data_IF_242385836669
#
_entry.id   IF_242385836669
#
_cell.length_a   1.000
_cell.length_b   1.000
_cell.length_c   1.000
_cell.angle_alpha   90.00
_cell.angle_beta   90.00
_cell.angle_gamma   90.00
#
_symmetry.space_group_name_H-M   'P 1'
#
loop_
_entity.id
_entity.type
_entity.pdbx_description
1 polymer ?
#
# COMPACT_ATOMS: atom_id res chain seq x y z
N UNK A 1 10.74 -4.42 15.89
CA UNK A 1 10.72 -6.23 16.44
C UNK A 1 11.09 -7.14 15.78
N UNK A 2 11.76 -8.09 16.61
CA UNK A 2 12.52 -9.16 15.59
C UNK A 2 11.34 -10.16 15.01
N UNK A 3 10.48 -10.00 15.24
CA UNK A 3 8.74 -11.02 15.26
C UNK A 3 8.26 -10.76 14.14
N UNK A 4 7.93 -9.41 14.27
CA UNK A 4 7.38 -8.78 13.22
C UNK A 4 8.08 -8.77 11.78
N UNK A 5 9.48 -8.89 11.99
CA UNK A 5 10.59 -8.68 10.87
C UNK A 5 10.64 -9.66 10.19
N UNK A 6 10.58 -11.10 10.89
CA UNK A 6 10.18 -12.69 10.44
C UNK A 6 9.46 -12.46 10.04
N UNK A 7 8.69 -12.48 10.63
CA UNK A 7 6.82 -12.72 9.56
C UNK A 7 6.82 -11.86 8.41
N UNK A 8 7.56 -10.87 8.47
CA UNK A 8 7.62 -10.03 6.89
C UNK A 8 8.16 -10.70 5.82
N UNK A 9 9.17 -10.48 6.29
CA UNK A 9 10.55 -11.44 5.55
C UNK A 9 9.98 -12.76 4.98
N UNK A 10 9.41 -13.37 5.74
CA UNK A 10 8.57 -14.82 5.51
C UNK A 10 7.92 -14.89 4.60
N UNK A 11 6.69 -13.63 4.86
CA UNK A 11 5.52 -13.51 4.03
C UNK A 11 5.83 -13.00 2.56
N UNK A 12 6.91 -12.29 2.58
CA UNK A 12 7.60 -11.57 1.16
C UNK A 12 7.92 -12.75 0.27
N UNK A 13 8.96 -13.53 0.89
CA UNK A 13 9.18 -15.29 0.42
C UNK A 13 8.32 -15.46 -0.31
N UNK A 14 7.28 -16.33 0.74
CA UNK A 14 6.36 -16.90 0.43
C UNK A 14 5.56 -16.81 -0.69
N UNK A 15 4.60 -15.78 -1.08
CA UNK A 15 4.11 -14.56 -2.15
C UNK A 15 4.93 -14.31 -3.14
N UNK A 16 6.45 -14.72 -3.11
CA UNK A 16 7.16 -14.51 -4.47
C UNK A 16 6.75 -15.66 -4.95
N UNK A 17 6.59 -17.03 -4.28
CA UNK A 17 6.01 -18.33 -4.72
C UNK A 17 4.26 -18.91 -4.84
N UNK A 18 3.84 -18.52 -4.07
CA UNK A 18 2.24 -18.53 -3.93
C UNK A 18 1.74 -17.54 -3.79
N UNK A 19 0.62 -17.97 -4.40
CA UNK A 19 -1.00 -16.93 -4.11
C UNK A 19 -1.10 -16.91 -2.62
N UNK A 20 -1.57 -15.74 -2.03
CA UNK A 20 -2.03 -15.90 -0.65
C UNK A 20 -2.71 -16.72 -0.02
N UNK A 21 -4.09 -17.22 -0.83
CA UNK A 21 -5.00 -18.44 -0.14
C UNK A 21 -4.05 -19.64 0.21
N UNK A 22 -2.88 -19.66 -0.58
CA UNK A 22 -2.21 -20.91 -0.51
C UNK A 22 -1.54 -21.11 1.02
N UNK A 23 -1.19 -19.96 1.66
CA UNK A 23 -0.19 -19.82 2.52
C UNK A 23 -0.64 -19.99 3.59
N UNK A 24 -0.18 -20.81 4.30
CA UNK A 24 -0.54 -21.04 5.78
C UNK A 24 -0.35 -20.39 6.82
N UNK A 25 -0.56 -20.31 7.71
CA UNK A 25 -0.01 -19.79 8.92
C UNK A 25 0.97 -20.74 9.80
N UNK A 26 1.13 -22.08 9.67
CA UNK A 26 1.96 -23.39 9.89
C UNK A 26 3.32 -22.92 8.84
N UNK A 27 3.24 -23.36 7.78
CA UNK A 27 4.50 -22.66 7.01
C UNK A 27 4.61 -21.32 7.24
N UNK A 28 3.85 -20.35 7.23
CA UNK A 28 4.73 -19.23 7.47
C UNK A 28 5.64 -19.45 8.67
N UNK A 29 4.68 -19.53 9.85
CA UNK A 29 5.67 -19.72 10.95
C UNK A 29 6.84 -20.91 10.88
N UNK A 30 6.95 -22.02 10.27
CA UNK A 30 8.34 -22.28 10.16
C UNK A 30 9.08 -22.04 9.44
N UNK A 31 8.96 -21.09 8.35
CA UNK A 31 9.82 -20.06 7.69
C UNK A 31 10.04 -18.88 8.74
N UNK A 32 9.25 -18.06 9.79
CA UNK A 32 9.97 -17.28 10.04
C UNK A 32 10.44 -17.76 11.34
N UNK A 33 10.55 -18.91 11.80
CA UNK A 33 11.28 -19.40 13.09
C UNK A 33 10.27 -18.94 14.19
N UNK A 34 8.91 -19.17 14.38
CA UNK A 34 8.05 -18.48 15.17
C UNK A 34 6.72 -19.59 15.27
N UNK A 35 6.66 -19.88 16.87
CA UNK A 35 5.82 -20.32 16.80
C UNK A 35 3.67 -19.86 16.47
N UNK A 36 3.16 -20.76 16.45
CA UNK A 36 1.65 -19.79 15.73
C UNK A 36 1.19 -19.23 17.20
N UNK A 37 1.20 -19.03 18.24
CA UNK A 37 0.70 -18.28 19.28
C UNK A 37 1.59 -16.72 19.00
N UNK A 38 2.41 -16.41 18.66
CA UNK A 38 3.17 -15.70 18.33
C UNK A 38 2.62 -15.15 17.09
N UNK A 39 2.39 -15.40 16.45
CA UNK A 39 1.56 -15.26 15.14
C UNK A 39 0.75 -14.56 15.32
N UNK A 40 -0.43 -15.38 16.39
CA UNK A 40 -1.79 -14.73 16.44
C UNK A 40 -1.43 -13.21 17.67
N UNK A 41 -0.51 -13.59 18.00
CA UNK A 41 -0.52 -11.96 19.24
C UNK A 41 -0.30 -11.22 18.20
N UNK A 42 -0.03 -10.79 16.96
CA UNK A 42 0.08 -9.87 15.99
C UNK A 42 -1.16 -9.71 14.55
N UNK A 43 -1.93 -10.70 14.25
CA UNK A 43 -2.43 -10.94 13.32
C UNK A 43 -3.33 -12.22 13.52
N UNK A 44 -4.73 -11.75 12.80
CA UNK A 44 -5.99 -13.02 12.74
C UNK A 44 -5.66 -13.94 12.17
N UNK A 45 -5.01 -13.50 10.76
CA UNK A 45 -5.25 -14.62 10.11
C UNK A 45 -3.75 -14.15 8.63
N UNK A 46 -3.80 -14.84 7.64
CA UNK A 46 -3.15 -14.63 6.32
C UNK A 46 -3.44 -13.23 6.19
N UNK A 47 -4.96 -12.99 5.48
CA UNK A 47 -5.56 -12.03 4.68
C UNK A 47 -5.05 -10.96 5.85
N UNK A 48 -5.33 -10.77 6.64
CA UNK A 48 -5.14 -9.88 8.03
C UNK A 48 -3.20 -9.30 7.94
N UNK A 49 -2.61 -10.08 7.84
CA UNK A 49 -1.70 -10.14 7.19
C UNK A 49 -0.86 -9.48 6.12
N UNK A 50 -1.91 -9.71 5.28
CA UNK A 50 -1.39 -9.59 3.93
C UNK A 50 -2.27 -8.37 4.03
N UNK A 51 -3.12 -7.59 4.78
CA UNK A 51 -4.00 -6.68 4.59
C UNK A 51 -2.96 -5.39 5.33
N UNK A 52 -1.87 -5.69 6.76
CA UNK A 52 -1.32 -4.62 7.19
C UNK A 52 -0.25 -4.36 6.37
N UNK A 53 0.65 -5.45 6.00
CA UNK A 53 1.86 -5.51 4.81
C UNK A 53 1.19 -4.25 3.76
N UNK A 54 0.25 -4.42 3.17
CA UNK A 54 0.05 -3.35 2.11
C UNK A 54 0.14 -2.08 2.49
N UNK A 55 -0.66 -1.65 3.30
CA UNK A 55 -0.66 -0.72 4.24
C UNK A 55 0.45 -0.04 4.54
N UNK A 56 1.41 -0.83 5.24
CA UNK A 56 2.79 -0.56 5.06
C UNK A 56 3.70 -0.07 3.99
N UNK A 57 3.67 -0.71 2.89
CA UNK A 57 3.86 -0.62 1.47
C UNK A 57 3.40 0.60 0.97
N UNK A 58 2.30 0.98 1.00
CA UNK A 58 1.64 1.80 0.82
C UNK A 58 2.19 3.51 1.83
N UNK A 59 1.97 3.28 2.65
CA UNK A 59 2.49 4.51 3.96
C UNK A 59 4.16 4.66 3.68
N UNK A 60 4.64 3.35 3.42
CA UNK A 60 6.30 3.61 2.69
C UNK A 60 6.29 4.40 1.35
N UNK A 61 5.62 4.43 0.43
CA UNK A 61 5.63 5.23 -1.01
C UNK A 61 4.80 6.41 -0.83
N UNK A 62 3.84 6.48 0.42
CA UNK A 62 3.20 7.87 0.45
C UNK A 62 4.38 8.83 0.94
N UNK A 63 5.12 8.34 2.36
CA UNK A 63 5.86 8.90 2.79
C UNK A 63 7.14 9.32 1.70
N UNK A 64 8.00 8.93 0.74
CA UNK A 64 8.51 9.66 -0.21
C UNK A 64 8.38 10.88 -0.71
N UNK A 65 6.99 11.12 -0.55
CA UNK A 65 5.99 12.14 -1.05
C UNK A 65 6.17 13.76 -0.17
N UNK A 66 7.48 14.43 -0.68
CA UNK A 66 7.56 15.71 0.44
C UNK A 66 6.39 16.86 -0.44
N UNK A 67 6.00 16.94 -1.38
CA UNK A 67 4.94 18.09 -1.80
C UNK A 67 4.20 17.23 -2.35
N UNK A 68 2.55 17.63 -1.95
CA UNK A 68 1.38 16.80 -2.31
C UNK A 68 0.71 17.69 -3.47
N UNK A 69 1.10 18.98 -3.39
CA UNK A 69 0.50 20.08 -4.56
C UNK A 69 1.44 19.57 -5.84
N UNK A 70 2.84 19.24 -5.65
CA UNK A 70 3.30 18.38 -7.28
C UNK A 70 2.08 17.86 -7.98
N UNK A 71 1.24 16.91 -7.28
CA UNK A 71 0.32 16.13 -8.19
C UNK A 71 -0.67 17.33 -8.83
N UNK A 72 -1.04 18.40 -8.75
CA UNK A 72 -1.63 19.23 -9.42
C UNK A 72 -0.88 19.73 -10.17
N UNK A 73 0.22 20.57 -9.81
CA UNK A 73 0.88 21.77 -10.72
C UNK A 73 1.53 20.48 -11.80
N UNK A 74 2.22 19.82 -11.21
CA UNK A 74 2.92 19.59 -11.92
C UNK A 74 3.03 17.42 -12.09
N UNK A 75 2.08 16.84 -12.57
CA UNK A 75 1.35 15.68 -12.67
C UNK A 75 2.78 14.73 -13.31
N UNK A 76 3.18 14.87 -14.30
CA UNK A 76 4.04 14.57 -14.96
C UNK A 76 5.68 14.13 -13.87
N UNK A 77 6.06 14.84 -13.15
CA UNK A 77 6.87 14.65 -12.58
C UNK A 77 6.62 14.16 -11.46
N UNK A 78 5.35 14.14 -10.84
CA UNK A 78 4.92 13.74 -9.81
C UNK A 78 4.73 11.75 -10.29
N UNK A 79 4.41 11.57 -11.06
CA UNK A 79 4.17 10.27 -11.54
C UNK A 79 5.39 9.75 -11.37
N UNK A 80 6.65 10.36 -12.09
CA UNK A 80 8.14 9.97 -12.42
C UNK A 80 8.52 9.79 -10.48
N UNK A 81 8.61 10.58 -9.95
CA UNK A 81 9.18 10.35 -8.69
C UNK A 81 8.07 9.26 -8.19
N UNK A 82 6.68 9.39 -8.12
CA UNK A 82 6.09 7.96 -7.55
C UNK A 82 6.92 6.89 -8.05
N UNK A 83 6.56 6.36 -9.61
CA UNK A 83 7.25 5.15 -9.66
C UNK A 83 8.76 5.32 -9.49
N UNK A 84 9.41 6.08 -9.42
CA UNK A 84 11.07 5.82 -8.89
C UNK A 84 11.18 5.05 -7.50
N UNK A 85 10.52 5.83 -6.48
CA UNK A 85 10.22 5.30 -4.64
C UNK A 85 9.44 3.79 -4.75
N UNK A 86 8.42 3.55 -6.09
CA UNK A 86 8.33 1.83 -6.31
C UNK A 86 9.46 1.16 -6.44
N UNK A 87 10.08 2.06 -7.30
CA UNK A 87 11.10 0.86 -8.05
C UNK A 87 12.63 0.73 -6.86
N UNK A 88 12.43 1.67 -5.68
CA UNK A 88 13.44 1.10 -4.79
C UNK A 88 13.73 0.57 -3.92
N UNK A 89 12.54 -0.52 -4.02
CA UNK A 89 11.90 -1.23 -2.87
C UNK A 89 11.41 -2.61 -4.08
N UNK A 90 11.85 -2.91 -5.30
CA UNK A 90 11.69 -3.64 -6.46
C UNK A 90 11.25 -4.55 -5.75
N UNK A 91 12.31 -5.43 -5.33
CA UNK A 91 11.97 -6.93 -4.59
C UNK A 91 10.41 -6.70 -4.22
N UNK A 92 10.20 -6.11 -3.58
CA UNK A 92 8.89 -5.88 -2.08
C UNK A 92 7.60 -5.49 -3.43
N UNK A 93 7.96 -4.49 -3.99
CA UNK A 93 6.70 -3.91 -4.96
C UNK A 93 6.60 -4.58 -5.85
N UNK A 94 7.58 -6.16 -6.34
CA UNK A 94 6.91 -7.26 -7.39
C UNK A 94 6.24 -8.02 -6.92
N UNK A 95 6.90 -8.24 -5.50
CA UNK A 95 5.86 -9.30 -5.09
C UNK A 95 4.95 -9.12 -4.72
N UNK A 96 4.42 -7.61 -4.11
CA UNK A 96 2.86 -7.25 -3.82
C UNK A 96 2.36 -6.50 -5.16
N UNK A 97 3.11 -6.64 -5.96
CA UNK A 97 1.98 -6.11 -7.51
C UNK A 97 1.73 -7.23 -8.43
N UNK A 98 2.74 -8.45 -8.19
CA UNK A 98 2.59 -9.27 -9.42
C UNK A 98 1.63 -10.46 -9.13
N UNK A 99 0.92 -10.42 -10.27
CA UNK A 99 -0.43 -11.55 -9.92
C UNK A 99 -1.99 -10.51 -9.96
N UNK A 100 -2.58 -11.48 -10.51
CA UNK A 100 -4.43 -10.50 -9.99
C UNK A 100 -5.01 -10.12 -9.22
N UNK A 101 -4.49 -10.07 -8.06
CA UNK A 101 -4.65 -10.29 -6.42
C UNK A 101 -4.32 -9.31 -6.02
N UNK A 102 -3.79 -7.49 -6.51
CA UNK A 102 -3.76 -6.40 -6.02
C UNK A 102 -4.72 -5.90 -6.25
N UNK A 103 -5.72 -5.62 -6.63
CA UNK A 103 -6.96 -4.53 -7.17
C UNK A 103 -6.74 -3.82 -5.54
N UNK A 104 -6.51 -4.67 -3.96
CA UNK A 104 -6.61 -4.05 -2.82
C UNK A 104 -5.21 -3.01 -2.55
N UNK A 105 -3.75 -3.51 -2.91
CA UNK A 105 -3.54 -2.53 -2.63
C UNK A 105 -3.06 -1.21 -3.74
N UNK A 106 -3.78 -1.21 -4.78
CA UNK A 106 -4.21 -0.68 -5.75
C UNK A 106 -5.50 0.97 -5.10
N UNK A 107 -6.18 -0.35 -4.65
CA UNK A 107 -7.16 1.09 -3.94
C UNK A 107 -6.52 2.10 -2.19
N UNK A 108 -5.67 0.71 -2.26
CA UNK A 108 -5.03 1.88 -0.71
C UNK A 108 -4.35 2.49 -1.17
N UNK A 109 -3.23 2.71 -2.40
CA UNK A 109 -2.68 3.61 -2.68
C UNK A 109 -3.48 4.71 -2.84
N UNK A 110 -4.20 4.85 -3.99
CA UNK A 110 -5.47 5.51 -4.42
C UNK A 110 -6.06 6.51 -2.95
N UNK A 111 -6.46 6.05 -2.21
CA UNK A 111 -7.15 6.13 -1.15
C UNK A 111 -5.97 6.94 -0.39
N UNK A 112 -5.08 6.74 -0.04
CA UNK A 112 -4.10 7.35 0.66
C UNK A 112 -3.76 8.71 -0.22
N UNK A 113 -3.62 9.06 -1.57
CA UNK A 113 -2.97 9.80 -2.30
C UNK A 113 -4.47 10.72 -2.21
N UNK A 114 -5.95 10.11 -2.55
CA UNK A 114 -6.69 11.38 -2.46
C UNK A 114 -6.59 11.97 -1.02
N UNK A 115 -6.57 11.20 0.18
CA UNK A 115 -6.75 11.82 1.65
C UNK A 115 -5.11 12.45 1.96
N UNK A 116 -4.24 12.50 1.10
CA UNK A 116 -3.17 13.63 1.43
C UNK A 116 -3.34 15.01 0.37
N UNK A 117 -4.24 14.99 -0.62
CA UNK A 117 -4.79 16.07 -1.81
C UNK A 117 -5.64 16.50 -0.39
N UNK A 118 -6.71 16.13 -0.24
CA UNK A 118 -7.69 16.74 0.10
C UNK A 118 -7.41 17.19 1.71
N UNK A 119 -6.43 17.05 2.48
CA UNK A 119 -5.48 17.16 3.71
C UNK A 119 -4.59 18.50 2.86
N UNK A 120 -4.11 18.65 1.99
CA UNK A 120 -3.06 19.43 1.56
C UNK A 120 -2.93 20.16 0.59
N UNK A 121 -4.46 20.08 -0.10
CA UNK A 121 -4.53 21.14 -1.03
C UNK A 121 -6.40 21.08 -1.09
N UNK A 122 -6.71 22.50 -0.15
CA UNK A 122 -7.92 22.44 0.08
C UNK A 122 -9.02 23.28 -1.83
N UNK A 123 -8.28 23.32 -2.63
CA UNK A 123 -9.14 23.55 -3.68
C UNK A 123 -8.84 22.77 -4.65
N UNK A 124 -8.71 22.16 -4.30
CA UNK A 124 -8.51 20.40 -5.03
C UNK A 124 -10.10 20.07 -4.50
N UNK A 125 -10.49 19.96 -3.62
CA UNK A 125 -11.44 19.25 -2.73
C UNK A 125 -12.75 20.44 -3.33
N UNK A 126 -13.11 21.27 -3.56
CA UNK A 126 -13.89 21.65 -4.19
C UNK A 126 -13.60 21.52 -5.83
N UNK A 127 -13.05 21.05 -6.32
CA UNK A 127 -12.88 21.18 -7.70
C UNK A 127 -13.65 19.46 -8.12
N UNK A 128 -13.07 18.67 -7.26
CA UNK A 128 -13.53 16.87 -7.39
C UNK A 128 -14.33 17.01 -6.70
N UNK A 129 -14.60 17.05 -6.05
CA UNK A 129 -16.02 16.49 -4.07
C UNK A 129 -16.89 16.91 -4.91
N UNK A 130 -17.45 18.10 -5.52
CA UNK A 130 -18.35 18.75 -5.72
C UNK A 130 -18.76 19.01 -7.39
N UNK A 131 -18.44 18.41 -7.85
CA UNK A 131 -18.16 18.82 -9.57
C UNK A 131 -19.68 19.10 -9.54
N UNK A 132 -20.73 18.57 -9.63
CA UNK A 132 -22.03 18.80 -9.51
C UNK A 132 -22.72 20.21 -9.42
N UNK A 133 -22.04 20.71 -8.32
CA UNK A 133 -22.20 22.59 -7.71
C UNK A 133 -21.20 23.44 -8.87
N UNK A 134 -20.30 22.72 -8.80
CA UNK A 134 -19.42 23.30 -9.72
C UNK A 134 -20.30 23.73 -11.07
N UNK A 135 -20.47 23.11 -11.81
CA UNK A 135 -21.54 22.82 -13.19
C UNK A 135 -22.60 23.88 -12.87
N UNK A 136 -23.32 24.20 -11.39
CA UNK A 136 -24.57 25.29 -11.69
C UNK A 136 -24.08 25.92 -11.53
N UNK A 137 -22.97 26.57 -10.75
CA UNK A 137 -22.64 27.85 -10.40
C UNK A 137 -21.86 28.12 -12.16
N UNK A 138 -21.49 27.71 -12.99
CA UNK A 138 -21.09 28.48 -13.81
C UNK A 138 -22.42 28.53 -15.24
N UNK A 139 -23.40 28.20 -14.70
CA UNK A 139 -24.88 28.65 -15.21
C UNK A 139 -25.24 29.57 -14.61
#
# INVERSE_FOLDING_TARGET
MKSKKSIFDAFVNLRSKKELRKITVKELCEKALINKSTFYTYYEDMFDLSDKIESEVVDGIVSTISNPQMMIDEPVKFYRNLLGAMTENKALTNTVFSGSQHPNLIVKLSKSLKNMIFENCPEYINAVSYPHLRAHETE
#
